data_IF_764931896619
#
_entry.id   IF_764931896619
#
_cell.length_a   1.000
_cell.length_b   1.000
_cell.length_c   1.000
_cell.angle_alpha   90.00
_cell.angle_beta   90.00
_cell.angle_gamma   90.00
#
_symmetry.space_group_name_H-M   'P 1'
#
loop_
_entity.id
_entity.type
_entity.pdbx_description
1 polymer ?
#
# COMPACT_ATOMS: atom_id res chain seq x y z
N UNK A 1 -12.32 -10.98 17.39
CA UNK A 1 -13.58 -11.69 16.41
C UNK A 1 -12.65 -11.24 15.00
N UNK A 2 -11.86 -12.67 14.69
CA UNK A 2 -11.16 -12.71 13.60
C UNK A 2 -11.90 -12.50 12.15
N UNK A 3 -11.90 -11.49 10.97
CA UNK A 3 -11.94 -10.77 10.20
C UNK A 3 -11.16 -12.07 9.07
N UNK A 4 -11.87 -13.06 8.69
CA UNK A 4 -11.04 -14.15 8.16
C UNK A 4 -11.04 -13.69 6.66
N UNK A 5 -9.36 -13.67 6.56
CA UNK A 5 -8.57 -13.42 5.10
C UNK A 5 -9.67 -13.21 3.65
N UNK A 6 -10.80 -13.96 3.61
CA UNK A 6 -11.89 -13.85 2.12
C UNK A 6 -12.50 -12.80 2.49
N UNK A 7 -13.09 -12.01 3.19
CA UNK A 7 -13.62 -11.13 3.16
C UNK A 7 -12.89 -10.21 2.23
N UNK A 8 -11.77 -9.93 2.78
CA UNK A 8 -10.48 -8.34 2.05
C UNK A 8 -10.31 -9.09 0.75
N UNK A 9 -10.42 -10.09 0.07
CA UNK A 9 -9.90 -10.79 -1.00
C UNK A 9 -11.42 -10.47 -2.18
N UNK A 10 -12.38 -10.69 -1.49
CA UNK A 10 -13.91 -10.48 -2.37
C UNK A 10 -14.09 -8.85 -2.50
N UNK A 11 -13.53 -8.06 -1.67
CA UNK A 11 -13.72 -6.47 -1.65
C UNK A 11 -12.54 -6.18 -2.76
N UNK A 12 -11.35 -6.97 -2.96
CA UNK A 12 -10.31 -6.52 -4.23
C UNK A 12 -10.78 -6.62 -4.82
N UNK A 13 -11.59 -8.18 -5.27
CA UNK A 13 -11.60 -8.24 -6.56
C UNK A 13 -13.09 -7.61 -6.96
N UNK A 14 -13.48 -7.61 -6.51
CA UNK A 14 -15.04 -6.03 -6.63
C UNK A 14 -14.24 -5.35 -7.47
N UNK A 15 -13.37 -4.35 -7.11
CA UNK A 15 -13.08 -3.60 -6.95
C UNK A 15 -11.91 -3.51 -8.80
N UNK A 16 -10.87 -4.54 -8.56
CA UNK A 16 -10.37 -4.99 -9.79
C UNK A 16 -11.23 -5.40 -10.96
N UNK A 17 -12.61 -6.00 -11.29
CA UNK A 17 -13.35 -6.02 -12.07
C UNK A 17 -13.91 -5.27 -12.44
N UNK A 18 -14.16 -4.03 -12.10
CA UNK A 18 -14.96 -3.08 -12.74
C UNK A 18 -13.60 -2.14 -13.73
N UNK A 19 -12.48 -2.31 -13.22
CA UNK A 19 -11.65 -1.37 -14.05
C UNK A 19 -11.26 -2.02 -15.14
N UNK A 20 -11.56 -3.20 -15.69
CA UNK A 20 -11.24 -4.26 -16.78
C UNK A 20 -12.36 -4.04 -17.88
N UNK A 21 -12.96 -3.31 -18.43
CA UNK A 21 -14.19 -2.17 -19.00
C UNK A 21 -13.39 -1.26 -20.36
N UNK A 22 -12.11 -1.24 -19.80
CA UNK A 22 -11.11 -0.33 -21.00
C UNK A 22 -10.07 -0.93 -21.77
N UNK A 23 -10.31 -1.95 -22.75
CA UNK A 23 -9.19 -2.39 -23.64
C UNK A 23 -8.86 -1.75 -24.87
N UNK A 24 -7.91 -1.09 -25.17
CA UNK A 24 -7.66 -0.69 -26.61
C UNK A 24 -6.61 0.78 -26.50
N UNK A 25 -5.30 0.33 -26.29
CA UNK A 25 -3.78 0.82 -26.28
C UNK A 25 -3.05 -0.08 -25.68
N UNK A 26 -1.65 -0.11 -26.39
CA UNK A 26 -0.62 -0.99 -25.24
C UNK A 26 -0.24 -0.16 -24.00
N UNK A 27 -1.01 -0.15 -23.04
CA UNK A 27 -0.78 0.58 -22.11
C UNK A 27 0.15 -0.78 -21.47
N UNK A 28 1.49 0.14 -21.32
CA UNK A 28 2.20 -0.51 -19.58
C UNK A 28 1.41 -0.43 -18.63
N UNK A 29 0.94 -1.40 -17.67
CA UNK A 29 0.07 -1.55 -16.52
C UNK A 29 2.15 -1.21 -15.70
N UNK A 30 1.34 -0.44 -14.67
CA UNK A 30 2.72 -0.09 -13.51
C UNK A 30 3.69 -1.14 -13.19
N UNK A 31 3.28 -2.17 -12.83
CA UNK A 31 4.29 -3.46 -12.82
C UNK A 31 5.32 -3.24 -14.08
N UNK A 32 5.04 -3.29 -15.36
CA UNK A 32 5.96 -3.28 -16.10
C UNK A 32 6.21 -1.92 -16.50
N UNK A 33 5.98 -0.72 -16.51
CA UNK A 33 6.77 0.50 -16.04
C UNK A 33 7.43 0.39 -15.15
N UNK A 34 7.05 -0.34 -13.77
CA UNK A 34 8.40 -0.12 -12.90
C UNK A 34 9.82 -0.86 -13.11
N UNK A 35 9.11 -2.02 -14.42
CA UNK A 35 10.33 -3.29 -14.31
C UNK A 35 11.21 -2.63 -15.78
N UNK A 36 10.40 -2.22 -16.35
CA UNK A 36 11.26 -1.85 -17.96
C UNK A 36 11.80 -0.48 -17.53
N UNK A 37 11.83 0.58 -17.03
CA UNK A 37 12.31 1.98 -16.93
C UNK A 37 13.14 1.92 -15.63
N UNK A 38 12.65 1.31 -14.54
CA UNK A 38 13.22 1.90 -13.14
C UNK A 38 13.98 0.95 -11.90
N UNK A 39 14.16 -0.18 -13.12
CA UNK A 39 14.49 -1.74 -12.54
C UNK A 39 16.65 -1.53 -12.17
N UNK A 40 16.82 -0.53 -13.27
CA UNK A 40 18.10 -0.61 -13.05
C UNK A 40 18.69 0.45 -12.15
N UNK A 41 17.95 1.32 -11.57
CA UNK A 41 18.60 2.55 -10.88
C UNK A 41 18.99 2.21 -9.74
N UNK A 42 19.90 2.81 -9.56
CA UNK A 42 20.61 2.03 -8.36
C UNK A 42 20.69 0.55 -8.14
N UNK A 43 20.54 -0.24 -8.99
CA UNK A 43 20.94 -1.59 -8.70
C UNK A 43 21.95 -1.96 -8.43
N UNK A 44 23.30 -1.49 -9.14
CA UNK A 44 24.70 -1.79 -8.32
C UNK A 44 24.83 -1.87 -7.14
N UNK A 45 24.00 -1.35 -5.87
CA UNK A 45 24.62 -1.34 -4.65
C UNK A 45 23.54 -2.27 -4.25
N UNK A 46 22.32 -3.06 -4.98
CA UNK A 46 21.76 -3.74 -4.01
C UNK A 46 22.18 -5.34 -3.23
N UNK A 47 23.37 -5.62 -3.61
CA UNK A 47 24.28 -6.29 -2.70
C UNK A 47 24.91 -6.27 -1.55
N UNK A 48 25.31 -4.83 -1.64
CA UNK A 48 25.98 -3.85 -0.26
C UNK A 48 24.80 -3.85 0.29
N UNK A 49 23.53 -3.40 0.14
CA UNK A 49 22.61 -2.71 1.17
C UNK A 49 21.90 -3.42 1.57
N UNK A 50 21.95 -5.32 0.94
CA UNK A 50 21.45 -6.81 1.44
C UNK A 50 19.87 -6.96 0.77
N UNK A 51 19.19 -6.14 0.12
CA UNK A 51 18.44 -6.44 -1.00
C UNK A 51 18.28 -7.50 -1.65
N UNK A 52 17.00 -8.11 -1.20
CA UNK A 52 17.17 -9.63 -1.95
C UNK A 52 15.75 -10.07 -2.75
N UNK A 53 15.04 -9.15 -2.97
CA UNK A 53 14.00 -8.91 -3.86
C UNK A 53 14.00 -7.33 -4.35
N UNK A 54 14.71 -6.99 -5.41
CA UNK A 54 14.54 -5.65 -6.14
C UNK A 54 13.18 -5.26 -6.33
N UNK A 55 13.13 -3.61 -7.07
CA UNK A 55 12.00 -3.13 -7.29
C UNK A 55 11.11 -4.22 -8.67
N UNK A 56 9.94 -3.97 -8.51
CA UNK A 56 9.54 -4.63 -9.62
C UNK A 56 8.89 -6.17 -9.28
N UNK A 57 8.33 -6.21 -7.92
CA UNK A 57 7.86 -7.13 -7.00
C UNK A 57 6.82 -6.60 -6.10
N UNK A 58 6.33 -7.05 -5.63
CA UNK A 58 4.81 -6.88 -4.51
C UNK A 58 5.38 -5.80 -3.34
N UNK A 59 6.26 -6.13 -3.03
CA UNK A 59 7.35 -6.00 -1.85
C UNK A 59 8.56 -5.83 -2.15
N UNK A 60 9.51 -4.95 -1.59
CA UNK A 60 10.71 -5.36 -1.25
C UNK A 60 11.38 -5.83 -0.51
N UNK A 61 12.45 -6.86 -0.28
CA UNK A 61 12.92 -7.81 0.81
C UNK A 61 14.76 -7.25 1.29
N UNK A 62 14.90 -6.72 2.55
CA UNK A 62 15.86 -6.34 2.95
C UNK A 62 16.46 -7.22 4.06
N UNK A 63 17.92 -8.05 3.71
CA UNK A 63 18.40 -9.10 4.95
C UNK A 63 18.77 -7.56 5.82
N UNK A 64 18.69 -7.94 6.96
CA UNK A 64 18.69 -7.18 8.52
C UNK A 64 20.37 -8.38 9.03
N UNK A 65 20.82 -8.07 9.70
CA UNK A 65 21.76 -8.59 10.75
C UNK A 65 20.95 -9.56 11.44
N UNK A 66 22.12 -10.61 12.26
CA UNK A 66 21.25 -11.67 12.61
C UNK A 66 19.90 -12.48 11.92
N UNK A 67 19.87 -12.78 10.86
CA UNK A 67 19.36 -13.90 9.89
C UNK A 67 17.75 -13.22 9.54
N UNK A 68 17.73 -12.10 10.17
CA UNK A 68 16.27 -11.33 10.34
C UNK A 68 16.06 -10.56 8.91
N UNK A 69 14.93 -10.24 8.20
CA UNK A 69 14.48 -9.61 6.86
C UNK A 69 13.01 -8.20 7.08
N UNK A 70 13.31 -7.17 6.41
CA UNK A 70 12.44 -6.54 6.48
C UNK A 70 11.95 -6.20 5.08
N UNK A 71 10.86 -6.54 5.06
CA UNK A 71 9.75 -6.56 3.55
C UNK A 71 8.76 -4.84 3.61
N UNK A 72 9.33 -4.18 2.71
CA UNK A 72 8.48 -2.63 2.71
C UNK A 72 7.32 -2.90 1.81
N UNK A 73 6.35 -3.00 1.66
CA UNK A 73 5.40 -2.43 0.47
C UNK A 73 4.94 -0.77 0.36
N UNK A 74 4.70 -0.34 -0.69
CA UNK A 74 4.47 0.89 -0.68
C UNK A 74 2.94 0.79 -1.69
N UNK A 75 1.92 1.03 -1.25
CA UNK A 75 0.70 0.84 -1.99
C UNK A 75 0.05 2.88 -2.32
N UNK A 76 -0.27 3.46 -3.35
CA UNK A 76 -0.56 4.86 -3.29
C UNK A 76 -2.39 4.10 -3.89
N UNK A 77 -3.23 4.93 -3.10
CA UNK A 77 -4.73 5.34 -3.30
C UNK A 77 -5.21 6.33 -3.41
N UNK A 78 -5.36 6.49 -4.87
CA UNK A 78 -6.37 7.57 -5.59
C UNK A 78 -7.67 7.83 -5.34
N UNK A 79 -8.23 9.01 -5.64
CA UNK A 79 -9.75 9.36 -5.59
C UNK A 79 -10.43 9.00 -6.96
N UNK A 80 -11.41 8.37 -7.24
CA UNK A 80 -12.24 8.31 -8.56
C UNK A 80 -11.12 7.29 -9.08
N UNK A 81 -9.58 6.61 -8.91
CA UNK A 81 -9.23 5.35 -9.35
C UNK A 81 -9.21 4.04 -8.23
N UNK A 82 -8.74 4.15 -7.32
CA UNK A 82 -8.93 3.07 -5.99
C UNK A 82 -9.85 3.31 -5.84
N UNK A 83 -10.44 4.21 -5.18
CA UNK A 83 -11.72 4.24 -4.50
C UNK A 83 -12.52 5.13 -4.93
N UNK A 84 -13.88 5.16 -4.68
CA UNK A 84 -15.21 6.23 -4.80
C UNK A 84 -15.06 7.74 -4.24
N UNK A 85 -15.16 8.35 -4.88
CA UNK A 85 -14.97 10.55 -4.61
C UNK A 85 -15.98 10.43 -3.33
N UNK A 86 -17.07 9.43 -3.17
CA UNK A 86 -17.75 9.45 -2.24
C UNK A 86 -17.63 8.79 -1.11
N UNK A 87 -17.01 8.13 -1.03
CA UNK A 87 -16.66 6.76 0.31
C UNK A 87 -16.01 7.66 1.49
N UNK A 88 -16.54 7.19 2.45
CA UNK A 88 -16.27 7.42 4.09
C UNK A 88 -14.48 7.81 4.23
N UNK A 89 -14.42 8.86 4.65
CA UNK A 89 -12.54 9.23 4.78
C UNK A 89 -12.25 7.71 5.96
N UNK A 90 -12.97 7.56 6.65
CA UNK A 90 -12.57 6.24 7.66
C UNK A 90 -12.22 5.08 6.69
N UNK A 91 -13.09 4.93 6.42
CA UNK A 91 -13.03 3.72 4.96
C UNK A 91 -12.00 3.46 4.22
N UNK A 92 -12.11 4.75 3.37
CA UNK A 92 -10.69 5.11 2.90
C UNK A 92 -9.32 4.97 3.44
N UNK A 93 -8.97 5.73 4.59
CA UNK A 93 -7.96 5.43 5.75
C UNK A 93 -7.45 3.57 5.95
N UNK A 94 -8.73 3.03 6.25
CA UNK A 94 -8.42 1.49 6.86
C UNK A 94 -8.30 0.92 5.31
N UNK A 95 -9.03 1.02 4.01
CA UNK A 95 -8.52 0.35 2.70
C UNK A 95 -7.20 0.78 2.43
N UNK A 96 -6.82 2.41 2.65
CA UNK A 96 -5.41 2.47 1.94
C UNK A 96 -4.30 1.46 2.57
N UNK A 97 -4.47 1.34 4.13
CA UNK A 97 -3.48 0.71 4.74
C UNK A 97 -3.93 -0.82 4.43
N UNK A 98 -4.98 -1.35 4.56
CA UNK A 98 -4.75 -2.58 4.48
C UNK A 98 -4.19 -3.45 3.01
N UNK A 99 -4.58 -2.54 2.15
CA UNK A 99 -3.99 -2.67 0.37
C UNK A 99 -2.65 -3.24 0.89
N UNK A 100 -1.49 -2.18 1.61
CA UNK A 100 -0.34 -2.18 1.68
C UNK A 100 0.28 -3.59 2.56
N UNK A 101 -0.92 -3.62 3.71
CA UNK A 101 -0.93 -4.80 4.13
C UNK A 101 -0.72 -6.72 3.45
N UNK A 102 -1.83 -6.19 2.35
CA UNK A 102 -2.45 -7.56 1.62
C UNK A 102 -0.98 -7.87 0.94
N UNK A 103 0.18 -6.83 0.37
CA UNK A 103 1.10 -7.51 0.17
C UNK A 103 2.37 -8.25 0.93
N UNK A 104 2.09 -7.75 2.15
CA UNK A 104 2.97 -8.13 3.01
C UNK A 104 2.94 -8.94 3.83
N UNK A 105 1.19 -9.64 3.93
CA UNK A 105 0.91 -11.34 3.72
C UNK A 105 1.01 -12.05 2.63
N UNK A 106 1.08 -11.46 1.41
CA UNK A 106 1.48 -12.24 0.18
C UNK A 106 2.75 -12.78 0.40
N UNK A 107 4.05 -12.18 1.02
CA UNK A 107 5.17 -11.86 1.02
C UNK A 107 5.06 -12.73 2.55
N UNK A 108 4.14 -13.43 3.34
CA UNK A 108 4.25 -14.22 4.69
C UNK A 108 5.03 -12.89 5.80
N UNK A 109 4.93 -11.96 5.33
CA UNK A 109 5.58 -10.98 6.31
C UNK A 109 4.90 -10.61 7.61
N UNK A 110 4.98 -10.48 8.60
CA UNK A 110 3.87 -9.51 9.37
C UNK A 110 4.15 -8.28 9.84
N UNK A 111 3.23 -7.63 9.75
CA UNK A 111 3.70 -5.96 9.60
C UNK A 111 4.30 -5.57 10.86
N UNK A 112 4.88 -4.32 10.88
CA UNK A 112 5.59 -4.12 12.17
C UNK A 112 5.23 -2.24 12.58
N UNK A 113 4.85 -1.27 11.57
CA UNK A 113 4.65 0.10 11.50
C UNK A 113 4.45 0.62 9.91
N UNK A 114 3.23 1.71 10.12
CA UNK A 114 3.35 1.87 8.51
C UNK A 114 3.48 3.11 8.91
N UNK A 115 3.66 3.81 7.47
CA UNK A 115 3.79 5.48 6.97
C UNK A 115 2.55 5.91 6.54
N UNK A 116 2.08 7.50 6.52
CA UNK A 116 1.26 8.05 5.82
C UNK A 116 1.58 9.10 4.92
N UNK A 117 1.60 9.33 3.31
CA UNK A 117 1.75 10.19 2.71
C UNK A 117 -0.16 10.79 2.01
N UNK A 118 -0.06 11.77 2.44
CA UNK A 118 -1.55 12.32 2.29
C UNK A 118 -1.45 13.46 1.51
N UNK A 119 -2.28 13.83 0.78
CA UNK A 119 -2.39 14.84 0.14
C UNK A 119 -3.65 15.33 -0.17
N UNK A 120 -3.95 16.49 -0.12
CA UNK A 120 -5.70 16.90 -0.51
C UNK A 120 -5.68 18.67 -0.86
N UNK A 121 -6.59 18.56 -1.73
CA UNK A 121 -6.39 20.02 -2.16
C UNK A 121 -6.86 21.38 -1.28
N UNK A 122 -7.53 21.00 -0.45
CA UNK A 122 -8.22 21.32 0.65
C UNK A 122 -8.30 20.81 2.39
N UNK A 123 -7.59 21.70 3.12
CA UNK A 123 -7.89 20.76 4.47
C UNK A 123 -9.33 21.16 5.33
N UNK A 124 -10.22 19.70 5.30
CA UNK A 124 -11.12 19.42 5.94
C UNK A 124 -10.97 18.84 7.31
N UNK A 125 -11.08 19.43 8.26
CA UNK A 125 -10.76 19.35 9.68
C UNK A 125 -11.38 17.86 10.11
N UNK A 126 -13.08 18.69 9.87
CA UNK A 126 -13.87 16.82 9.66
C UNK A 126 -13.51 15.39 9.31
N UNK A 127 -13.52 15.88 8.15
CA UNK A 127 -12.65 14.68 7.00
C UNK A 127 -11.48 13.96 7.62
N UNK A 128 -10.23 15.12 7.81
CA UNK A 128 -9.46 14.70 8.57
C UNK A 128 -9.29 13.61 10.00
N UNK A 129 -10.62 14.43 10.94
CA UNK A 129 -11.01 13.42 11.82
C UNK A 129 -11.66 12.32 11.77
N UNK A 130 -12.23 12.45 10.62
CA UNK A 130 -13.19 10.63 10.28
C UNK A 130 -12.06 9.32 9.51
N UNK A 131 -11.37 10.54 8.85
CA UNK A 131 -10.41 9.44 8.68
C UNK A 131 -9.08 9.04 9.33
N UNK A 132 -8.45 9.71 10.40
CA UNK A 132 -7.64 9.53 11.56
C UNK A 132 -8.55 7.83 12.34
N UNK A 133 -10.28 7.81 12.08
CA UNK A 133 -10.62 6.82 12.95
C UNK A 133 -9.83 5.87 12.78
N UNK A 134 -10.20 5.96 10.86
CA UNK A 134 -9.99 4.35 10.07
C UNK A 134 -8.59 3.97 10.12
N UNK A 135 -8.02 5.03 10.53
CA UNK A 135 -6.22 4.65 10.99
C UNK A 135 -6.53 4.58 12.36
N UNK A 136 -7.03 4.42 13.38
CA UNK A 136 -6.74 4.10 14.71
C UNK A 136 -7.26 2.87 14.78
N UNK A 137 -8.71 2.37 13.85
CA UNK A 137 -8.73 1.23 13.71
C UNK A 137 -8.18 0.15 13.08
N UNK A 138 -7.36 0.18 12.47
CA UNK A 138 -6.60 -0.77 11.54
C UNK A 138 -5.97 -0.64 12.58
N UNK A 139 -4.85 0.47 13.08
CA UNK A 139 -3.53 0.62 13.68
C UNK A 139 -4.27 -0.50 15.49
N UNK A 140 -5.04 -0.41 15.31
CA UNK A 140 -5.64 -1.23 16.58
C UNK A 140 -5.99 -2.85 16.35
N UNK A 141 -6.48 -3.19 14.84
CA UNK A 141 -6.62 -4.40 14.90
C UNK A 141 -4.85 -5.05 14.51
N UNK A 142 -4.02 -4.30 13.75
CA UNK A 142 -3.02 -4.99 13.39
C UNK A 142 -1.86 -5.09 14.50
N UNK A 143 -1.95 -4.09 15.58
CA UNK A 143 -1.08 -3.62 16.55
C UNK A 143 0.18 -2.99 15.77
N UNK A 144 0.09 -2.23 14.88
CA UNK A 144 0.81 -1.41 14.36
C UNK A 144 0.68 0.06 14.84
N UNK A 145 2.12 0.75 15.01
CA UNK A 145 2.24 2.29 14.70
C UNK A 145 2.11 3.17 13.48
N UNK A 146 1.52 4.23 13.27
CA UNK A 146 2.11 5.20 12.29
C UNK A 146 3.53 5.63 13.13
N UNK A 147 4.51 5.62 12.06
CA UNK A 147 5.70 6.01 12.43
C UNK A 147 6.21 7.30 11.69
N UNK A 148 5.81 7.76 10.63
CA UNK A 148 5.95 9.18 9.95
C UNK A 148 4.81 9.40 9.00
N UNK A 149 5.02 10.46 8.36
CA UNK A 149 4.27 10.71 7.14
C UNK A 149 4.90 12.54 6.81
N UNK A 150 3.59 12.27 5.49
CA UNK A 150 4.07 13.83 4.34
C UNK A 150 2.60 14.10 3.98
N UNK A 151 2.39 15.30 4.59
CA UNK A 151 1.03 16.09 4.39
C UNK A 151 1.52 17.41 3.05
N UNK A 152 1.83 17.03 1.78
CA UNK A 152 2.16 18.27 1.35
C UNK A 152 0.59 18.49 1.16
N UNK A 153 0.70 20.14 0.76
CA UNK A 153 -0.43 20.76 0.22
C UNK A 153 -0.98 20.49 -0.53
#
# INVERSE_FOLDING_TARGET
MLVEAWELQDYLNLSQNKLNLRKGEDTLNEHQIIKEYFSDVGSAYLVEQGVRVPVGDDAAIISLPSGKESVLSVDTSISGVHFLENMGPSDIAYRSVSVALSDLAACGASPAWFSLAISMQEYDSKWLSDFKKGLEDISNEFKIPLIGGESPH
#
